data_IF_919100011929
#
_entry.id   IF_919100011929
#
_cell.length_a   1.000
_cell.length_b   1.000
_cell.length_c   1.000
_cell.angle_alpha   90.00
_cell.angle_beta   90.00
_cell.angle_gamma   90.00
#
_symmetry.space_group_name_H-M   'P 1'
#
loop_
_entity.id
_entity.type
_entity.pdbx_description
1 polymer ?
#
# COMPACT_ATOMS: atom_id res chain seq x y z
N UNK A 1 -30.59 24.48 8.54
CA UNK A 1 -29.94 24.96 9.51
C UNK A 1 -29.27 23.88 10.45
N UNK A 2 -28.35 22.91 9.59
CA UNK A 2 -27.91 21.59 10.53
C UNK A 2 -27.27 22.51 11.69
N UNK A 3 -27.83 22.04 13.30
CA UNK A 3 -27.13 22.22 14.18
C UNK A 3 -26.09 21.31 14.15
N UNK A 4 -24.95 21.53 14.06
CA UNK A 4 -23.57 21.11 14.34
C UNK A 4 -23.71 20.39 15.61
N UNK A 5 -23.97 19.64 16.55
CA UNK A 5 -23.55 18.70 17.39
C UNK A 5 -21.98 18.86 18.05
N UNK A 6 -22.25 19.99 18.84
CA UNK A 6 -20.67 19.98 19.99
C UNK A 6 -20.43 18.82 20.00
N UNK A 7 -19.56 18.33 19.23
CA UNK A 7 -18.57 17.20 19.76
C UNK A 7 -17.51 17.23 20.68
N UNK A 8 -17.35 18.80 21.21
CA UNK A 8 -16.55 19.14 22.26
C UNK A 8 -15.16 18.67 21.58
N UNK A 9 -14.80 18.05 20.21
CA UNK A 9 -13.48 18.86 19.62
C UNK A 9 -12.33 19.63 19.58
N UNK A 10 -11.11 19.62 19.36
CA UNK A 10 -10.83 20.72 19.11
C UNK A 10 -11.15 21.14 17.59
N UNK A 11 -11.63 22.10 17.10
CA UNK A 11 -11.44 22.19 15.51
C UNK A 11 -10.29 21.84 14.75
N UNK A 12 -10.20 21.53 13.62
CA UNK A 12 -9.20 21.57 13.01
C UNK A 12 -8.57 22.75 12.64
N UNK A 13 -9.55 23.89 12.41
CA UNK A 13 -9.30 25.59 11.50
C UNK A 13 -8.10 25.72 12.47
N UNK A 14 -8.10 25.54 13.85
CA UNK A 14 -6.94 26.22 15.11
C UNK A 14 -5.75 25.34 14.32
N UNK A 15 -5.76 24.43 13.68
CA UNK A 15 -4.07 24.20 13.86
C UNK A 15 -3.82 24.27 11.96
N UNK A 16 -4.33 24.82 11.00
CA UNK A 16 -4.39 24.89 9.73
C UNK A 16 -3.70 25.77 9.11
N UNK A 17 -3.30 27.31 10.08
CA UNK A 17 -2.49 28.08 9.91
C UNK A 17 -0.88 28.11 10.84
N UNK A 18 -0.63 26.96 11.07
CA UNK A 18 0.32 26.75 12.15
C UNK A 18 1.19 26.04 11.07
N UNK A 19 2.92 26.83 11.39
CA UNK A 19 3.93 26.35 10.94
C UNK A 19 4.31 24.92 11.70
N UNK A 20 4.79 24.15 10.24
CA UNK A 20 5.45 23.01 10.70
C UNK A 20 6.34 22.82 12.02
N UNK A 21 6.87 23.83 12.29
CA UNK A 21 7.89 23.77 13.60
C UNK A 21 7.30 23.60 14.72
N UNK A 22 5.81 25.08 14.84
CA UNK A 22 4.95 25.05 15.77
C UNK A 22 4.28 23.34 16.10
N UNK A 23 3.49 23.04 14.98
CA UNK A 23 2.95 21.56 15.01
C UNK A 23 4.16 20.70 15.89
N UNK A 24 5.03 20.45 15.33
CA UNK A 24 6.04 19.95 15.52
C UNK A 24 6.63 19.44 17.44
N UNK A 25 6.84 20.65 18.09
CA UNK A 25 6.45 20.91 19.27
C UNK A 25 5.38 20.26 20.01
N UNK A 26 4.25 20.59 19.45
CA UNK A 26 2.87 20.47 19.76
C UNK A 26 2.68 18.78 19.90
N UNK A 27 3.08 18.17 18.45
CA UNK A 27 2.95 16.72 18.27
C UNK A 27 3.62 15.92 19.33
N UNK A 28 5.64 16.81 19.80
CA UNK A 28 6.00 16.00 21.48
C UNK A 28 5.61 16.22 22.27
N UNK A 29 4.93 17.36 22.52
CA UNK A 29 3.95 17.70 23.83
C UNK A 29 3.04 16.53 24.51
N UNK A 30 2.02 16.36 23.25
CA UNK A 30 0.56 15.62 23.23
C UNK A 30 1.27 14.25 23.35
N UNK A 31 2.56 13.49 22.65
CA UNK A 31 3.03 12.14 22.62
C UNK A 31 3.87 12.05 24.36
N UNK A 32 4.17 13.51 25.04
CA UNK A 32 5.02 12.95 26.08
C UNK A 32 3.74 12.48 27.37
N UNK A 33 2.76 13.37 27.11
CA UNK A 33 1.25 12.95 28.07
C UNK A 33 0.26 11.37 27.51
N UNK A 34 0.26 11.15 26.25
CA UNK A 34 -0.29 10.20 25.72
C UNK A 34 1.00 8.53 26.49
N UNK A 35 2.09 8.88 26.15
CA UNK A 35 3.14 8.36 26.55
C UNK A 35 2.59 6.90 25.83
N UNK A 36 2.42 5.77 26.80
CA UNK A 36 2.41 3.84 25.73
C UNK A 36 1.11 3.89 25.48
N UNK A 37 -0.23 4.50 25.99
CA UNK A 37 -1.37 4.52 25.25
C UNK A 37 -1.70 4.63 24.00
N UNK A 38 -0.79 5.34 23.36
CA UNK A 38 -0.81 5.80 21.55
C UNK A 38 0.97 4.68 21.09
N UNK A 39 0.64 4.47 19.90
CA UNK A 39 1.27 4.25 18.59
C UNK A 39 1.08 4.99 17.84
N UNK A 40 1.85 5.52 16.78
CA UNK A 40 2.07 6.04 15.68
C UNK A 40 2.99 5.39 14.74
N UNK A 41 2.24 4.30 13.98
CA UNK A 41 2.96 3.49 12.66
C UNK A 41 2.90 4.48 11.45
N UNK A 42 4.06 4.88 11.02
CA UNK A 42 4.35 5.42 9.94
C UNK A 42 4.68 4.44 8.53
N UNK A 43 4.22 4.60 7.83
CA UNK A 43 4.66 4.08 5.94
C UNK A 43 5.69 4.86 5.55
N UNK A 44 6.57 3.80 5.10
CA UNK A 44 7.67 4.43 4.14
C UNK A 44 7.66 5.64 3.24
N UNK A 45 6.03 5.90 2.76
CA UNK A 45 5.92 6.95 1.79
C UNK A 45 5.59 8.08 2.48
N UNK A 46 5.52 8.37 3.61
CA UNK A 46 5.25 9.63 4.88
C UNK A 46 5.66 10.34 4.47
N UNK A 47 5.78 11.61 4.35
CA UNK A 47 6.63 12.87 4.73
C UNK A 47 7.58 13.23 5.66
N UNK A 48 8.68 13.32 5.42
CA UNK A 48 9.46 13.35 6.23
C UNK A 48 9.18 14.22 7.79
N UNK A 49 8.53 15.28 7.74
CA UNK A 49 8.43 15.60 8.65
C UNK A 49 6.93 14.89 10.43
N UNK A 50 6.50 14.68 9.22
CA UNK A 50 5.56 13.35 9.83
C UNK A 50 6.26 11.95 10.23
N UNK A 51 7.01 11.55 9.21
CA UNK A 51 7.72 9.91 9.37
C UNK A 51 8.75 10.13 11.02
N UNK A 52 9.01 11.06 10.96
CA UNK A 52 9.97 11.59 12.20
C UNK A 52 9.46 11.08 13.70
N UNK A 53 8.17 11.14 13.56
CA UNK A 53 7.68 11.10 14.99
C UNK A 53 6.48 9.54 15.01
N UNK A 54 6.91 8.75 13.97
CA UNK A 54 6.75 7.55 14.14
C UNK A 54 7.25 6.29 15.18
N UNK A 55 6.81 6.25 16.38
CA UNK A 55 6.91 4.87 16.85
C UNK A 55 7.68 3.74 16.03
N UNK A 56 6.78 3.46 15.07
CA UNK A 56 7.17 1.86 14.00
C UNK A 56 6.89 2.41 12.98
N UNK A 57 7.98 1.94 12.23
CA UNK A 57 7.60 2.37 10.93
C UNK A 57 8.01 1.11 10.09
N UNK A 58 7.31 0.92 8.72
CA UNK A 58 7.79 -0.56 7.59
C UNK A 58 7.25 0.05 6.43
N UNK A 59 6.90 -1.23 5.49
CA UNK A 59 5.83 -1.58 4.51
C UNK A 59 4.61 -1.73 4.99
N UNK A 60 3.60 -2.18 3.77
CA UNK A 60 2.32 -2.61 4.27
C UNK A 60 2.24 -4.04 5.13
N UNK A 61 3.34 -4.88 4.50
CA UNK A 61 3.18 -5.98 5.56
C UNK A 61 3.81 -5.48 6.68
N UNK A 62 4.69 -4.69 7.29
CA UNK A 62 5.50 -4.78 8.27
C UNK A 62 4.47 -4.39 9.44
N UNK A 63 3.89 -2.78 8.88
CA UNK A 63 2.54 -2.42 9.50
C UNK A 63 1.45 -2.84 9.69
N UNK A 64 0.97 -4.19 9.13
CA UNK A 64 0.01 -5.13 8.98
C UNK A 64 0.61 -5.58 10.49
N UNK A 65 1.82 -6.58 10.54
CA UNK A 65 2.12 -7.21 11.50
C UNK A 65 2.41 -6.11 13.08
N UNK A 66 2.84 -5.51 12.84
CA UNK A 66 3.13 -4.65 14.02
C UNK A 66 1.77 -3.77 14.19
N UNK A 67 0.39 -3.80 13.85
CA UNK A 67 -0.80 -2.83 14.68
C UNK A 67 -1.36 -4.15 14.83
N UNK A 68 -1.27 -5.70 14.64
CA UNK A 68 -1.75 -6.93 15.56
C UNK A 68 -1.21 -7.30 16.72
N UNK A 69 -0.06 -6.78 16.93
CA UNK A 69 1.10 -7.04 17.89
C UNK A 69 1.32 -5.99 18.91
N UNK A 70 1.15 -4.87 18.53
CA UNK A 70 0.93 -3.57 19.69
C UNK A 70 -0.06 -3.13 21.04
N UNK A 71 0.50 -3.21 22.22
CA UNK A 71 -0.75 -3.11 23.18
C UNK A 71 -1.00 -1.70 23.68
N UNK A 72 -1.02 -0.93 22.69
CA UNK A 72 -1.26 0.75 22.76
C UNK A 72 -2.76 0.39 22.49
N UNK A 73 -3.61 1.54 23.89
CA UNK A 73 -5.12 1.64 23.59
C UNK A 73 -5.74 2.10 21.85
N UNK A 74 -4.55 2.59 21.30
CA UNK A 74 -4.80 3.92 20.29
C UNK A 74 -3.95 3.79 19.11
N UNK A 75 -3.83 3.17 18.25
CA UNK A 75 -2.99 3.06 16.58
C UNK A 75 -3.02 4.55 15.66
N UNK A 76 -2.55 5.41 16.00
CA UNK A 76 -2.49 6.61 14.98
C UNK A 76 -1.66 6.01 13.64
N UNK A 77 -2.51 5.94 12.66
CA UNK A 77 -1.81 5.11 11.19
C UNK A 77 -1.69 6.52 10.79
N UNK A 78 -0.07 7.00 10.33
CA UNK A 78 0.03 7.89 9.17
C UNK A 78 0.66 7.04 8.08
N UNK A 79 -0.30 6.77 7.35
CA UNK A 79 -0.50 6.21 6.05
C UNK A 79 -1.85 6.72 5.05
N UNK A 80 -2.73 5.83 4.49
CA UNK A 80 -3.47 5.72 3.52
C UNK A 80 -4.79 5.00 4.07
N UNK A 81 -5.91 4.88 3.81
CA UNK A 81 -7.22 4.54 4.36
C UNK A 81 -7.29 3.19 4.69
N UNK A 82 -7.14 2.66 3.25
CA UNK A 82 -6.86 0.91 3.60
C UNK A 82 -5.60 0.29 4.41
N UNK A 83 -4.42 1.07 4.60
CA UNK A 83 -3.94 0.25 5.54
C UNK A 83 -4.42 0.88 7.38
N UNK A 84 -5.15 1.87 7.35
CA UNK A 84 -5.90 1.89 8.52
C UNK A 84 -6.56 1.01 8.86
N UNK A 85 -7.69 0.39 7.67
CA UNK A 85 -8.79 -0.29 7.85
C UNK A 85 -7.84 -2.25 8.05
N UNK A 86 -6.66 -2.48 7.64
CA UNK A 86 -6.00 -3.46 7.65
C UNK A 86 -5.46 -3.22 9.35
N UNK A 87 -5.19 -2.41 10.04
CA UNK A 87 -5.02 -1.87 11.39
C UNK A 87 -6.42 -1.99 12.31
N UNK A 88 -7.29 -1.67 12.09
CA UNK A 88 -8.49 -2.16 12.60
C UNK A 88 -8.96 -3.44 12.67
N UNK A 89 -8.91 -4.25 11.44
CA UNK A 89 -9.57 -5.13 11.40
C UNK A 89 -7.99 -6.17 12.05
N UNK A 90 -7.10 -6.08 12.20
CA UNK A 90 -6.25 -7.32 13.14
C UNK A 90 -6.02 -6.54 14.34
N UNK A 91 -6.15 -5.13 14.67
CA UNK A 91 -6.05 -4.83 16.24
C UNK A 91 -6.79 -5.96 17.26
N UNK A 92 -6.98 -5.22 18.25
CA UNK A 92 -7.77 -5.57 19.21
C UNK A 92 -9.47 -4.91 19.74
N UNK A 93 -10.36 -5.42 19.89
CA UNK A 93 -11.87 -5.13 19.64
C UNK A 93 -11.68 -3.80 20.86
N UNK A 94 -10.64 -3.40 21.59
CA UNK A 94 -10.75 -2.58 22.86
C UNK A 94 -9.32 -1.64 22.21
N UNK A 95 -9.17 -1.48 20.66
CA UNK A 95 -8.19 -0.75 20.74
C UNK A 95 -8.95 0.06 19.53
N UNK A 96 -8.53 1.36 19.06
CA UNK A 96 -9.10 2.38 18.22
C UNK A 96 -7.96 2.57 17.01
N UNK A 97 -8.21 2.51 16.02
CA UNK A 97 -7.29 2.96 15.06
C UNK A 97 -7.71 4.49 14.58
N UNK A 98 -6.79 5.81 14.57
CA UNK A 98 -6.93 6.95 13.59
C UNK A 98 -6.33 6.99 12.51
N UNK A 99 -7.13 7.70 11.61
CA UNK A 99 -5.95 8.01 10.51
C UNK A 99 -6.40 9.61 10.15
N UNK A 100 -5.29 10.45 10.87
CA UNK A 100 -5.02 12.03 10.68
C UNK A 100 -5.75 12.79 9.91
N UNK A 101 -6.00 12.38 8.20
CA UNK A 101 -6.87 12.65 8.00
C UNK A 101 -7.28 11.90 6.97
N UNK A 102 -8.90 11.94 6.73
CA UNK A 102 -9.75 10.54 6.47
C UNK A 102 -9.79 10.54 4.60
N UNK A 103 -9.26 11.90 3.93
CA UNK A 103 -9.07 12.22 3.02
C UNK A 103 -7.86 11.12 2.25
N UNK A 104 -7.45 10.98 3.31
CA UNK A 104 -5.92 10.31 2.90
C UNK A 104 -6.32 8.47 1.81
N UNK A 105 -6.90 8.82 1.28
CA UNK A 105 -7.38 7.58 -0.06
C UNK A 105 -5.91 7.10 -0.63
N UNK A 106 -6.52 5.91 -1.39
CA UNK A 106 -5.64 5.56 -2.82
C UNK A 106 -6.30 5.29 -4.04
N UNK A 107 -5.82 5.76 -4.84
CA UNK A 107 -6.47 5.88 -6.01
C UNK A 107 -6.01 4.75 -7.19
N UNK A 108 -5.16 3.74 -7.08
CA UNK A 108 -5.01 2.26 -7.16
C UNK A 108 -6.74 1.16 -6.47
N UNK A 109 -6.52 1.97 -4.98
CA UNK A 109 -7.83 0.73 -4.28
C UNK A 109 -8.75 1.15 -4.97
N UNK A 110 -9.18 2.39 -5.42
CA UNK A 110 -10.43 2.39 -6.12
C UNK A 110 -10.30 2.04 -7.36
N UNK A 111 -9.49 2.00 -8.24
CA UNK A 111 -9.86 1.52 -9.31
C UNK A 111 -10.22 0.21 -9.09
N UNK A 112 -10.83 -0.79 -8.17
CA UNK A 112 -11.35 -2.19 -8.12
C UNK A 112 -12.85 -1.40 -6.74
N UNK A 113 -13.53 -2.00 -7.06
CA UNK A 113 -14.99 -1.82 -5.86
C UNK A 113 -15.11 -2.87 -5.89
N UNK A 114 -16.07 -3.32 -4.96
CA UNK A 114 -16.74 -4.59 -4.61
C UNK A 114 -17.55 -4.68 -5.31
N UNK A 115 -18.60 -3.84 -6.01
CA UNK A 115 -19.52 -4.31 -7.01
C UNK A 115 -18.87 -4.15 -8.68
N UNK A 116 -17.77 -4.00 -9.04
CA UNK A 116 -17.26 -4.54 -9.89
C UNK A 116 -16.15 -5.96 -10.12
N UNK A 117 -16.05 -6.21 -8.92
CA UNK A 117 -15.14 -7.53 -8.56
C UNK A 117 -16.40 -8.65 -8.51
N UNK A 118 -17.46 -8.19 -8.17
CA UNK A 118 -18.58 -9.38 -7.74
C UNK A 118 -19.05 -9.60 -9.38
N UNK A 119 -19.14 -8.38 -9.87
CA UNK A 119 -19.79 -8.39 -11.79
C UNK A 119 -18.73 -8.86 -12.54
N UNK A 120 -17.44 -8.86 -11.96
CA UNK A 120 -16.67 -9.69 -12.92
C UNK A 120 -16.33 -11.20 -12.63
N UNK A 121 -16.75 -11.56 -10.97
CA UNK A 121 -16.88 -13.08 -10.72
C UNK A 121 -18.40 -13.60 -10.85
N UNK A 122 -19.92 -12.86 -11.76
CA UNK A 122 -20.63 -13.49 -12.26
C UNK A 122 -20.40 -13.56 -13.63
N UNK A 123 -19.92 -12.47 -14.19
CA UNK A 123 -19.64 -12.88 -15.88
C UNK A 123 -18.48 -14.22 -15.81
N UNK A 124 -17.61 -14.15 -15.30
CA UNK A 124 -16.64 -15.14 -15.20
C UNK A 124 -17.56 -16.53 -15.06
N UNK A 125 -18.71 -16.48 -13.98
CA UNK A 125 -19.43 -17.76 -14.05
C UNK A 125 -20.18 -18.25 -14.78
N UNK A 126 -20.22 -17.29 -16.18
CA UNK A 126 -20.85 -17.48 -17.33
C UNK A 126 -19.90 -18.92 -18.19
N UNK A 127 -18.81 -18.64 -17.75
CA UNK A 127 -17.75 -19.27 -18.78
C UNK A 127 -17.01 -20.62 -17.93
N UNK A 128 -17.42 -20.37 -17.21
CA UNK A 128 -16.46 -21.71 -16.04
C UNK A 128 -16.85 -21.42 -14.33
N UNK A 129 -16.51 -22.19 -13.90
CA UNK A 129 -17.21 -22.29 -12.20
C UNK A 129 -15.71 -21.51 -11.43
N UNK A 130 -16.00 -19.70 -11.06
CA UNK A 130 -15.32 -18.93 -10.48
C UNK A 130 -14.38 -20.14 -9.54
N UNK A 131 -15.32 -20.36 -8.48
CA UNK A 131 -15.13 -20.34 -6.77
C UNK A 131 -14.52 -21.90 -6.97
N UNK A 132 -14.62 -23.11 -7.98
CA UNK A 132 -13.75 -24.18 -8.31
C UNK A 132 -12.25 -23.81 -9.01
N UNK A 133 -12.37 -22.87 -9.66
CA UNK A 133 -11.21 -22.65 -11.24
C UNK A 133 -10.34 -21.54 -10.01
N UNK A 134 -10.80 -21.02 -9.99
CA UNK A 134 -10.09 -19.20 -9.43
C UNK A 134 -9.99 -18.80 -8.12
N UNK A 135 -8.67 -18.72 -7.35
CA UNK A 135 -8.52 -18.16 -5.94
C UNK A 135 -8.09 -16.65 -6.47
N UNK A 136 -8.67 -15.56 -5.88
CA UNK A 136 -9.37 -14.63 -6.02
C UNK A 136 -8.07 -13.76 -4.85
N UNK A 137 -7.22 -13.20 -5.62
CA UNK A 137 -6.15 -12.41 -5.06
C UNK A 137 -6.12 -10.66 -4.54
N UNK A 138 -6.38 -10.39 -4.16
CA UNK A 138 -6.26 -8.96 -3.65
C UNK A 138 -4.84 -7.89 -3.00
N UNK A 139 -4.14 -7.34 -3.87
CA UNK A 139 -3.26 -6.31 -3.48
C UNK A 139 -3.65 -5.77 -2.25
N UNK A 140 -2.84 -5.96 -0.94
CA UNK A 140 -3.60 -4.56 0.32
C UNK A 140 -4.03 -3.78 0.19
N UNK A 141 -3.53 -2.81 -1.02
CA UNK A 141 -3.74 -1.37 -1.41
C UNK A 141 -5.85 -1.65 -2.27
N UNK A 142 -6.19 -1.94 -1.36
CA UNK A 142 -7.63 -2.08 -1.67
C UNK A 142 -8.56 -1.98 -0.46
N UNK A 143 -10.16 -1.63 -1.14
CA UNK A 143 -10.73 -1.66 0.67
C UNK A 143 -11.11 -2.92 1.23
N UNK A 144 -11.67 -2.71 2.42
CA UNK A 144 -11.87 -4.25 3.44
C UNK A 144 -12.97 -4.28 2.98
N UNK A 145 -13.81 -4.33 2.11
CA UNK A 145 -14.83 -5.14 1.40
C UNK A 145 -14.22 -6.49 0.74
N UNK A 146 -13.60 -5.91 -0.50
CA UNK A 146 -12.34 -6.36 -1.10
C UNK A 146 -11.73 -7.54 -0.33
N UNK A 147 -11.08 -7.48 0.54
CA UNK A 147 -10.04 -8.33 1.73
C UNK A 147 -11.42 -9.28 2.25
N UNK A 148 -12.67 -9.03 2.44
CA UNK A 148 -13.89 -9.91 2.54
C UNK A 148 -14.15 -10.84 1.12
N UNK A 149 -14.35 -9.90 0.51
CA UNK A 149 -14.85 -11.02 -0.44
C UNK A 149 -13.76 -12.29 -1.09
N UNK A 150 -12.47 -11.61 -0.69
CA UNK A 150 -11.03 -12.62 -1.27
C UNK A 150 -11.54 -14.19 0.68
N UNK A 151 -12.26 -13.58 1.54
CA UNK A 151 -12.02 -14.16 2.45
C UNK A 151 -13.14 -14.86 2.42
N UNK A 152 -14.31 -14.63 1.59
CA UNK A 152 -15.48 -15.70 1.42
C UNK A 152 -15.19 -16.60 0.39
N UNK A 153 -14.67 -16.32 -0.83
CA UNK A 153 -14.33 -17.03 -1.98
C UNK A 153 -13.13 -17.58 -2.10
N UNK A 154 -12.44 -17.82 -1.21
CA UNK A 154 -11.51 -18.70 -0.23
C UNK A 154 -9.65 -18.07 -0.77
N UNK A 155 -9.86 -16.92 -1.56
CA UNK A 155 -9.01 -16.36 -1.85
C UNK A 155 -8.13 -15.53 -0.40
N UNK A 156 -7.01 -14.39 -1.06
CA UNK A 156 -6.27 -14.44 0.05
C UNK A 156 -5.58 -12.53 -0.42
N UNK A 157 -5.06 -12.25 0.62
CA UNK A 157 -4.43 -10.69 0.04
C UNK A 157 -3.26 -11.30 -0.25
N UNK A 158 -2.27 -9.99 -0.48
CA UNK A 158 -1.21 -10.14 -1.03
C UNK A 158 -0.62 -8.56 -0.71
N UNK A 159 0.95 -8.60 -0.21
CA UNK A 159 1.83 -7.67 -0.51
C UNK A 159 3.12 -7.58 -1.65
N UNK A 160 3.32 -6.49 -2.15
CA UNK A 160 4.34 -6.52 -2.40
C UNK A 160 5.98 -7.38 -2.11
N UNK A 161 5.93 -7.39 -1.10
CA UNK A 161 6.71 -8.36 -0.02
C UNK A 161 6.92 -9.63 -0.29
N UNK A 162 5.50 -9.94 -0.72
CA UNK A 162 5.43 -11.88 -0.57
C UNK A 162 4.16 -12.22 -1.83
N UNK A 163 4.76 -11.59 -2.85
CA UNK A 163 3.33 -11.81 -3.77
C UNK A 163 3.91 -13.29 -4.19
N UNK A 164 5.26 -13.59 -4.60
CA UNK A 164 5.49 -14.85 -5.21
C UNK A 164 4.84 -15.78 -4.40
N UNK A 165 4.60 -15.96 -2.87
CA UNK A 165 4.52 -17.11 -1.86
C UNK A 165 3.21 -17.14 -2.27
N UNK A 166 2.53 -15.84 -2.75
CA UNK A 166 0.84 -15.90 -2.24
C UNK A 166 0.50 -16.48 -3.11
N UNK A 167 1.00 -16.18 -4.63
CA UNK A 167 0.51 -16.46 -6.20
C UNK A 167 0.80 -18.02 -6.27
N UNK A 168 2.05 -18.58 -5.35
CA UNK A 168 2.43 -20.51 -5.08
C UNK A 168 1.25 -20.64 -4.28
N UNK A 169 0.92 -19.85 -2.98
CA UNK A 169 -0.53 -20.69 -2.41
C UNK A 169 -1.56 -20.88 -2.85
N UNK A 170 -1.97 -19.75 -3.90
CA UNK A 170 -3.17 -19.84 -4.69
C UNK A 170 -2.93 -21.08 -5.58
N UNK A 171 -1.89 -20.88 -6.86
CA UNK A 171 -1.41 -22.38 -7.20
C UNK A 171 -2.03 -23.45 -7.00
N UNK A 172 -1.73 -23.67 -5.35
CA UNK A 172 -1.90 -24.65 -4.80
C UNK A 172 -3.23 -24.96 -4.38
N UNK A 173 -4.40 -24.06 -4.67
CA UNK A 173 -5.19 -24.44 -4.36
C UNK A 173 -6.33 -24.27 -5.70
N UNK A 174 -6.63 -23.36 -6.95
CA UNK A 174 -6.52 -23.43 -7.92
C UNK A 174 -6.03 -23.34 -9.02
N UNK A 175 -6.58 -23.70 -10.43
CA UNK A 175 -5.37 -23.46 -10.98
C UNK A 175 -5.41 -22.16 -12.16
N UNK A 176 -5.68 -20.83 -11.57
CA UNK A 176 -6.42 -19.95 -12.12
C UNK A 176 -6.72 -18.47 -10.88
N UNK A 177 -6.02 -17.43 -11.23
CA UNK A 177 -5.89 -16.36 -10.30
C UNK A 177 -6.31 -15.04 -10.82
N UNK A 178 -7.60 -14.50 -10.14
CA UNK A 178 -8.08 -13.22 -10.61
C UNK A 178 -7.00 -12.58 -9.54
N UNK A 179 -6.37 -11.40 -10.06
CA UNK A 179 -5.31 -10.24 -9.03
C UNK A 179 -5.91 -9.40 -9.43
N UNK A 180 -6.20 -8.70 -8.15
CA UNK A 180 -6.75 -7.03 -7.87
C UNK A 180 -5.97 -6.19 -7.28
N UNK A 181 -6.04 -4.83 -7.05
CA UNK A 181 -6.36 -4.20 -8.32
C UNK A 181 -5.09 -4.05 -9.18
N UNK A 182 -3.78 -4.44 -8.47
CA UNK A 182 -2.24 -3.44 -9.64
C UNK A 182 -2.32 -4.83 -10.61
N UNK A 183 -2.23 -4.48 -11.68
CA UNK A 183 -1.79 -5.38 -12.65
C UNK A 183 -0.15 -5.49 -13.15
N UNK A 184 0.86 -4.64 -12.51
CA UNK A 184 1.73 -4.37 -12.89
C UNK A 184 2.47 -5.60 -11.90
N UNK A 185 2.39 -5.50 -10.71
CA UNK A 185 2.56 -6.65 -9.38
C UNK A 185 2.12 -8.00 -9.98
N UNK A 186 1.02 -8.29 -10.10
CA UNK A 186 0.55 -9.03 -10.14
C UNK A 186 1.55 -9.70 -11.63
N UNK A 187 1.26 -9.27 -12.75
CA UNK A 187 2.09 -9.58 -13.91
C UNK A 187 3.50 -9.95 -14.12
N UNK A 188 4.02 -9.26 -13.15
CA UNK A 188 5.90 -9.30 -12.40
C UNK A 188 6.30 -9.91 -11.64
N UNK A 189 5.20 -10.54 -11.01
CA UNK A 189 5.21 -11.64 -10.06
C UNK A 189 4.78 -12.73 -10.69
N UNK A 190 4.21 -13.07 -11.81
CA UNK A 190 3.74 -13.88 -12.85
C UNK A 190 5.01 -14.24 -13.27
N UNK A 191 5.55 -13.33 -14.04
CA UNK A 191 6.64 -13.57 -14.96
C UNK A 191 7.79 -14.22 -14.33
N UNK A 192 8.52 -13.74 -12.88
CA UNK A 192 9.06 -14.50 -12.38
C UNK A 192 8.85 -15.69 -11.90
N UNK A 193 7.86 -16.14 -12.10
CA UNK A 193 7.46 -17.78 -11.73
C UNK A 193 7.06 -18.38 -12.90
N UNK A 194 7.55 -17.97 -13.94
CA UNK A 194 8.12 -18.15 -15.66
C UNK A 194 6.22 -18.65 -15.97
N UNK A 195 5.74 -17.43 -15.81
CA UNK A 195 4.29 -17.79 -16.53
C UNK A 195 4.41 -17.17 -18.03
N UNK A 196 3.48 -17.83 -19.16
CA UNK A 196 3.84 -16.61 -20.22
C UNK A 196 2.80 -15.26 -20.15
N UNK A 197 3.22 -14.66 -20.61
CA UNK A 197 2.71 -13.17 -20.83
C UNK A 197 1.58 -13.24 -21.67
N UNK A 198 1.40 -14.11 -22.50
CA UNK A 198 0.00 -14.88 -23.31
C UNK A 198 -1.38 -15.35 -22.15
N UNK A 199 -0.60 -16.08 -21.24
CA UNK A 199 -1.28 -16.49 -20.27
C UNK A 199 -1.48 -14.91 -18.95
N UNK A 200 -1.30 -13.90 -19.26
CA UNK A 200 -1.40 -13.32 -17.97
C UNK A 200 -2.19 -12.07 -18.62
N UNK A 201 -3.38 -12.18 -18.92
CA UNK A 201 -4.55 -11.32 -19.72
C UNK A 201 -4.98 -10.08 -18.79
N UNK A 202 -5.20 -8.93 -19.13
CA UNK A 202 -5.76 -7.75 -18.50
C UNK A 202 -7.11 -8.12 -18.48
N UNK A 203 -8.24 -7.69 -16.88
CA UNK A 203 -9.44 -8.02 -17.03
C UNK A 203 -9.79 -6.33 -17.38
N UNK A 204 -10.18 -5.70 -17.84
CA UNK A 204 -10.72 -4.33 -18.26
C UNK A 204 -12.16 -4.32 -17.45
N UNK A 205 -12.43 -3.80 -16.47
CA UNK A 205 -13.99 -4.13 -15.48
C UNK A 205 -14.69 -3.18 -15.97
N UNK A 206 -14.54 -2.28 -17.28
CA UNK A 206 -15.16 -1.22 -17.76
C UNK A 206 -15.60 -2.14 -19.16
N UNK A 207 -15.65 -3.36 -18.90
CA UNK A 207 -15.62 -3.99 -20.82
C UNK A 207 -16.45 -5.39 -20.46
N UNK A 208 -17.48 -5.91 -20.82
CA UNK A 208 -18.00 -6.69 -20.86
C UNK A 208 -17.29 -8.10 -21.02
N UNK A 209 -17.16 -8.97 -19.76
CA UNK A 209 -16.46 -10.05 -19.92
C UNK A 209 -14.96 -9.92 -20.03
N UNK A 210 -14.49 -8.47 -19.11
CA UNK A 210 -13.12 -7.35 -19.15
C UNK A 210 -12.39 -6.91 -20.17
N UNK A 211 -13.48 -7.25 -21.13
CA UNK A 211 -12.73 -7.54 -22.75
C UNK A 211 -12.35 -8.55 -23.18
N UNK A 212 -12.40 -9.83 -23.03
CA UNK A 212 -11.73 -10.96 -23.25
C UNK A 212 -12.95 -11.78 -23.43
N UNK A 213 -12.49 -12.95 -24.69
CA UNK A 213 -13.51 -14.15 -25.50
C UNK A 213 -13.57 -14.86 -23.74
N UNK A 214 -14.86 -16.06 -24.01
CA UNK A 214 -14.46 -17.05 -23.39
C UNK A 214 -13.39 -17.80 -23.33
N UNK A 215 -12.95 -18.42 -25.02
CA UNK A 215 -11.73 -18.91 -24.68
C UNK A 215 -10.62 -18.24 -23.67
N UNK A 216 -10.41 -17.03 -24.30
CA UNK A 216 -9.06 -16.58 -23.30
C UNK A 216 -9.22 -16.41 -21.42
N UNK A 217 -10.57 -16.53 -21.45
CA UNK A 217 -10.81 -17.00 -19.75
C UNK A 217 -10.47 -17.86 -19.69
N UNK A 218 -11.02 -18.68 -20.25
CA UNK A 218 -10.74 -20.14 -20.05
C UNK A 218 -8.98 -20.39 -20.61
N UNK A 219 -8.28 -20.33 -21.00
CA UNK A 219 -6.50 -20.16 -21.11
C UNK A 219 -5.94 -19.18 -20.33
N UNK A 220 -6.28 -18.41 -19.72
CA UNK A 220 -5.57 -17.22 -18.81
C UNK A 220 -5.38 -17.83 -17.38
N UNK A 221 -3.53 -18.32 -17.12
CA UNK A 221 -4.38 -18.68 -16.02
C UNK A 221 -3.83 -17.38 -14.63
N UNK A 222 -3.28 -16.20 -14.91
CA UNK A 222 -3.71 -14.90 -14.69
C UNK A 222 -4.68 -13.70 -15.13
N UNK A 223 -5.73 -13.63 -14.25
CA UNK A 223 -6.52 -12.33 -14.64
C UNK A 223 -6.06 -11.18 -14.08
N UNK A 224 -5.43 -10.33 -14.59
CA UNK A 224 -5.10 -8.70 -14.55
C UNK A 224 -5.79 -7.96 -13.99
N UNK A 225 -6.01 -7.46 -12.80
CA UNK A 225 -7.07 -6.49 -13.30
C UNK A 225 -6.43 -5.39 -13.54
N UNK A 226 -7.45 -4.17 -14.67
CA UNK A 226 -6.73 -3.09 -15.39
C UNK A 226 -6.60 -2.09 -14.48
N UNK A 227 -5.85 -1.93 -13.08
CA UNK A 227 -5.51 -0.51 -11.90
C UNK A 227 -3.89 -0.48 -12.20
N UNK A 228 -3.83 0.27 -11.54
CA UNK A 228 -1.95 0.93 -11.48
C UNK A 228 -2.07 2.12 -10.22
N UNK A 229 -0.69 1.84 -10.22
CA UNK A 229 -0.31 3.15 -9.31
C UNK A 229 -0.20 4.35 -9.93
N UNK A 230 -0.49 5.69 -9.76
CA UNK A 230 -0.17 6.64 -10.32
C UNK A 230 1.02 7.14 -10.22
N UNK A 231 1.48 7.01 -9.33
CA UNK A 231 3.26 6.99 -8.93
C UNK A 231 4.22 6.62 -10.25
N UNK A 232 4.15 4.82 -9.81
CA UNK A 232 4.90 4.38 -10.49
C UNK A 232 4.66 3.69 -11.91
N UNK A 233 3.84 4.87 -12.32
CA UNK A 233 3.30 4.62 -14.15
C UNK A 233 4.27 5.82 -14.20
N UNK A 234 4.71 6.73 -13.81
CA UNK A 234 5.24 7.89 -13.91
C UNK A 234 6.99 7.30 -14.61
N UNK A 235 7.19 6.27 -14.12
CA UNK A 235 8.51 5.70 -14.48
C UNK A 235 8.65 4.97 -15.66
N UNK A 236 9.63 5.16 -16.51
CA UNK A 236 9.65 4.84 -18.04
C UNK A 236 10.65 4.11 -18.38
N UNK A 237 11.24 3.32 -18.91
CA UNK A 237 12.26 2.38 -19.44
C UNK A 237 13.05 3.73 -20.34
N UNK A 238 12.81 4.80 -20.93
CA UNK A 238 13.45 5.63 -21.16
C UNK A 238 14.46 6.12 -20.02
N UNK A 239 14.07 6.72 -18.59
CA UNK A 239 14.60 6.84 -17.33
C UNK A 239 15.83 6.14 -17.13
N UNK A 240 15.84 4.76 -17.30
CA UNK A 240 16.52 3.89 -17.35
C UNK A 240 17.97 4.04 -18.27
N UNK A 241 17.43 4.22 -19.71
CA UNK A 241 18.35 3.98 -20.75
C UNK A 241 19.43 5.30 -20.85
N UNK A 242 18.59 6.46 -20.41
CA UNK A 242 19.56 7.63 -20.42
C UNK A 242 20.40 8.08 -19.08
N UNK A 243 19.98 7.21 -17.83
CA UNK A 243 20.71 7.39 -16.87
C UNK A 243 21.82 6.55 -16.81
N UNK A 244 21.24 5.30 -17.31
CA UNK A 244 22.41 4.39 -17.79
C UNK A 244 23.83 4.88 -18.51
N UNK A 245 23.88 5.61 -19.55
CA UNK A 245 24.65 6.79 -20.37
C UNK A 245 25.72 7.87 -19.71
N UNK A 246 24.75 8.25 -18.57
CA UNK A 246 25.29 9.15 -18.38
C UNK A 246 26.17 8.64 -16.88
N UNK A 247 25.60 7.91 -16.35
CA UNK A 247 26.30 6.54 -15.07
C UNK A 247 26.76 5.36 -15.26
N UNK A 248 27.55 5.12 -16.30
CA UNK A 248 28.11 3.74 -16.15
C UNK A 248 28.65 3.08 -14.92
N UNK A 249 28.18 2.02 -14.91
CA UNK A 249 27.88 0.97 -13.88
C UNK A 249 27.40 1.43 -12.63
N UNK A 250 26.47 2.34 -12.99
CA UNK A 250 25.31 2.46 -11.77
C UNK A 250 24.21 1.69 -11.98
N UNK A 251 23.49 1.38 -10.56
CA UNK A 251 22.76 0.46 -10.55
C UNK A 251 21.12 0.89 -10.44
N UNK A 252 20.61 -0.01 -10.37
CA UNK A 252 18.53 0.59 -11.02
C UNK A 252 17.84 -0.23 -10.31
N UNK A 253 17.28 0.38 -9.33
CA UNK A 253 16.50 -0.42 -8.32
C UNK A 253 14.79 -0.26 -8.49
N UNK A 254 13.67 -0.72 -8.40
CA UNK A 254 12.20 -0.43 -8.68
C UNK A 254 11.66 -1.02 -7.40
N UNK A 255 10.08 -0.71 -7.78
CA UNK A 255 9.32 -1.53 -6.58
C UNK A 255 8.27 -1.95 -8.01
N UNK A 256 7.69 -3.35 -7.81
CA UNK A 256 7.34 -3.99 -8.73
C UNK A 256 5.93 -3.47 -9.44
N UNK A 257 5.45 -2.89 -8.68
CA UNK A 257 4.07 -1.58 -9.42
C UNK A 257 4.49 -1.08 -10.73
N UNK A 258 5.55 -0.78 -11.03
CA UNK A 258 6.16 0.12 -11.58
C UNK A 258 6.15 -1.04 -13.04
N UNK A 259 5.59 -0.34 -14.40
CA UNK A 259 5.35 -0.69 -15.44
C UNK A 259 6.86 -2.41 -15.58
N UNK A 260 6.23 -3.12 -16.29
CA UNK A 260 6.69 -4.51 -16.88
C UNK A 260 8.02 -4.00 -17.41
N UNK A 261 8.20 -3.05 -18.11
CA UNK A 261 9.53 -2.87 -19.13
C UNK A 261 10.60 -1.92 -18.20
N UNK A 262 9.81 -1.72 -17.17
CA UNK A 262 10.94 -0.48 -15.96
C UNK A 262 11.56 -1.87 -15.02
N UNK A 263 10.58 -2.58 -14.44
CA UNK A 263 11.19 -3.69 -13.50
C UNK A 263 11.91 -4.53 -14.56
N UNK A 264 11.55 -4.44 -15.48
CA UNK A 264 12.71 -5.71 -16.82
C UNK A 264 14.11 -5.31 -16.66
N UNK A 265 14.43 -3.81 -17.02
CA UNK A 265 15.32 -3.02 -17.36
C UNK A 265 15.91 -2.82 -15.60
N UNK A 266 15.31 -2.83 -14.99
CA UNK A 266 15.71 -2.71 -13.31
C UNK A 266 16.93 -4.02 -13.25
N UNK A 267 17.98 -3.52 -12.18
CA UNK A 267 19.15 -4.70 -11.82
C UNK A 267 18.50 -5.27 -10.63
N UNK A 268 17.41 -4.76 -9.79
CA UNK A 268 16.46 -5.09 -8.79
C UNK A 268 14.78 -4.55 -8.64
N UNK A 269 14.28 -5.65 -8.26
CA UNK A 269 13.02 -5.03 -7.97
C UNK A 269 12.29 -5.67 -7.05
N UNK A 270 11.65 -5.04 -6.01
CA UNK A 270 11.08 -5.76 -5.10
C UNK A 270 10.35 -4.54 -4.11
N UNK A 271 10.30 -4.65 -2.88
CA UNK A 271 9.11 -3.90 -2.08
C UNK A 271 10.28 -2.67 -1.47
N UNK A 272 9.52 -1.59 -0.89
CA UNK A 272 9.77 -1.06 -0.46
C UNK A 272 11.05 -1.31 0.95
N UNK A 273 10.85 -2.00 2.12
CA UNK A 273 11.66 -2.55 2.24
C UNK A 273 12.95 -3.00 1.73
N UNK A 274 12.72 -4.10 0.76
CA UNK A 274 14.15 -4.66 -0.04
C UNK A 274 14.12 -3.41 -0.68
N UNK A 275 13.90 -2.31 -1.42
CA UNK A 275 15.14 -1.38 -1.82
C UNK A 275 16.20 -0.60 -0.68
N UNK A 276 15.42 -0.46 0.77
CA UNK A 276 15.90 0.29 1.61
C UNK A 276 17.21 -0.59 1.84
N UNK A 277 16.97 -2.10 2.33
CA UNK A 277 17.74 -3.04 2.66
C UNK A 277 19.16 -3.30 1.44
N UNK A 278 18.79 -3.35 0.45
CA UNK A 278 19.58 -3.24 -0.75
C UNK A 278 20.30 -2.07 -0.64
N UNK A 279 20.14 -1.31 -0.88
CA UNK A 279 20.92 -0.01 -0.86
C UNK A 279 21.64 0.39 0.43
N UNK A 280 21.44 -0.16 1.42
CA UNK A 280 21.96 -0.14 2.47
C UNK A 280 23.13 -0.83 2.70
N UNK A 281 22.90 -2.10 2.01
CA UNK A 281 24.33 -3.18 1.82
C UNK A 281 25.18 -2.98 1.01
N UNK A 282 25.22 -2.11 -0.36
CA UNK A 282 25.73 -1.54 -1.11
C UNK A 282 27.41 -1.10 -0.72
N UNK A 283 28.25 -0.88 -1.40
CA UNK A 283 29.24 -0.24 -0.70
C UNK A 283 29.15 1.10 -0.91
N UNK A 284 29.98 1.38 -0.82
CA UNK A 284 30.34 3.15 -0.69
C UNK A 284 30.78 3.22 -2.12
N UNK A 285 30.52 4.70 -2.54
CA UNK A 285 30.50 5.31 -3.62
C UNK A 285 29.99 4.52 -5.17
N UNK A 286 28.18 3.52 -4.35
CA UNK A 286 27.60 2.70 -4.94
C UNK A 286 26.39 4.41 -5.54
N UNK A 287 26.02 3.97 -6.91
CA UNK A 287 25.07 4.87 -7.59
C UNK A 287 23.87 4.36 -8.21
N UNK A 288 22.73 4.93 -7.64
CA UNK A 288 21.18 4.09 -7.99
C UNK A 288 20.15 5.00 -8.09
N UNK A 289 19.59 4.55 -9.12
CA UNK A 289 18.47 5.22 -9.56
C UNK A 289 17.13 4.34 -9.08
N UNK A 290 16.07 5.13 -8.42
CA UNK A 290 15.30 4.55 -7.71
C UNK A 290 14.05 4.53 -7.99
N UNK A 291 13.45 3.60 -8.62
CA UNK A 291 11.90 3.93 -9.27
C UNK A 291 10.63 3.90 -8.10
N UNK A 292 10.72 4.41 -7.31
CA UNK A 292 9.83 3.92 -5.90
C UNK A 292 9.18 5.72 -5.70
N UNK A 293 8.24 5.93 -4.74
CA UNK A 293 7.58 7.12 -3.98
C UNK A 293 8.68 8.46 -3.45
N UNK A 294 8.65 9.69 -4.06
CA UNK A 294 9.81 10.20 -3.70
C UNK A 294 9.90 10.44 -2.39
N UNK A 295 8.81 10.57 -1.22
CA UNK A 295 9.67 10.86 -0.19
C UNK A 295 10.66 9.97 0.71
N UNK A 296 10.19 8.59 -0.05
CA UNK A 296 10.84 7.60 0.44
C UNK A 296 12.81 7.36 -0.13
N UNK A 297 12.43 7.89 -1.52
CA UNK A 297 13.71 7.92 -2.00
C UNK A 297 14.53 9.35 -1.52
N UNK A 298 13.98 10.62 -1.45
CA UNK A 298 14.69 11.35 -0.33
C UNK A 298 15.07 11.27 0.72
N UNK A 299 14.49 10.23 1.78
CA UNK A 299 14.78 9.69 2.82
C UNK A 299 16.46 9.16 3.33
N UNK A 300 15.80 7.95 2.25
CA UNK A 300 17.19 7.10 1.97
C UNK A 300 18.27 7.76 1.26
N UNK A 301 18.18 9.15 0.44
CA UNK A 301 19.58 9.82 -0.53
C UNK A 301 19.57 10.57 0.48
N UNK A 302 19.24 11.62 1.98
CA UNK A 302 19.86 11.77 2.80
C UNK A 302 20.65 11.30 4.19
N UNK A 303 20.56 9.45 4.19
CA UNK A 303 20.60 8.95 5.16
C UNK A 303 21.63 7.99 4.57
N UNK A 304 21.86 7.76 3.15
CA UNK A 304 23.01 6.70 2.54
C UNK A 304 24.41 7.88 1.98
N UNK A 305 24.11 9.43 1.91
CA UNK A 305 25.10 10.02 1.28
C UNK A 305 26.16 9.90 2.11
N UNK A 306 25.76 10.61 3.32
CA UNK A 306 27.70 10.68 4.61
C UNK A 306 27.72 9.16 4.20
N UNK A 307 27.73 8.26 3.51
CA UNK A 307 27.90 6.54 3.25
C UNK A 307 28.81 6.87 2.00
N UNK A 308 29.03 7.45 1.19
CA UNK A 308 29.33 8.22 -0.35
C UNK A 308 28.35 7.23 -1.08
N UNK A 309 27.13 6.79 -0.82
CA UNK A 309 26.35 6.44 -1.60
C UNK A 309 25.50 7.61 -2.57
N UNK A 310 25.49 7.28 -3.71
CA UNK A 310 24.60 8.07 -4.73
C UNK A 310 22.91 8.22 -4.67
N UNK A 311 22.02 8.58 -4.24
CA UNK A 311 20.70 7.54 -4.44
C UNK A 311 19.93 8.86 -5.26
N UNK A 312 18.83 8.69 -6.68
CA UNK A 312 19.03 9.45 -7.26
C UNK A 312 17.09 8.96 -7.64
N UNK A 313 16.21 9.86 -7.74
CA UNK A 313 14.77 9.19 -8.29
C UNK A 313 15.02 9.38 -9.37
N UNK A 314 14.16 8.26 -10.13
CA UNK A 314 13.79 7.79 -11.37
C UNK A 314 13.53 9.13 -12.17
N UNK A 315 12.14 9.54 -12.12
CA UNK A 315 11.75 9.97 -13.30
C UNK A 315 11.63 11.85 -13.11
N UNK A 316 12.17 12.20 -14.18
CA UNK A 316 12.60 13.73 -14.23
C UNK A 316 11.57 14.80 -13.49
N UNK A 317 10.68 14.54 -13.14
CA UNK A 317 9.67 15.71 -12.67
C UNK A 317 9.27 14.73 -11.28
N UNK A 318 8.79 15.79 -10.63
CA UNK A 318 8.48 15.68 -9.06
C UNK A 318 7.33 14.92 -8.96
N UNK A 319 7.29 13.49 -8.55
CA UNK A 319 5.60 12.80 -7.95
C UNK A 319 5.86 11.94 -7.24
N UNK A 320 4.92 12.50 -6.59
CA UNK A 320 5.15 12.03 -4.67
C UNK A 320 3.23 11.26 -4.85
N UNK A 321 3.17 10.78 -4.02
CA UNK A 321 1.59 9.69 -3.40
C UNK A 321 0.94 11.38 -2.51
N UNK A 322 0.28 12.09 -3.35
CA UNK A 322 -0.37 13.23 -3.12
C UNK A 322 -1.48 13.07 -1.86
N UNK A 323 -1.73 11.68 -1.73
CA UNK A 323 -3.01 11.17 -0.49
C UNK A 323 -1.96 10.82 0.81
N UNK A 324 -0.13 10.23 0.50
CA UNK A 324 0.01 10.00 1.56
C UNK A 324 0.31 11.11 2.25
N UNK A 325 0.66 12.19 0.98
CA UNK A 325 1.19 14.03 1.64
C UNK A 325 0.20 14.69 2.33
N UNK A 326 -0.94 14.03 2.56
CA UNK A 326 -2.21 14.62 3.11
C UNK A 326 -2.11 14.72 4.90
N UNK A 327 -1.64 13.51 4.94
CA UNK A 327 -1.27 13.38 6.60
C UNK A 327 0.19 14.29 6.80
N UNK A 328 -0.37 15.52 7.20
CA UNK A 328 0.71 16.44 7.23
C UNK A 328 0.76 16.58 8.99
N UNK A 329 1.73 17.63 9.38
CA UNK A 329 2.07 17.96 10.50
C UNK A 329 0.86 18.74 11.81
N UNK A 330 0.16 19.43 10.84
CA UNK A 330 -1.23 19.86 11.18
C UNK A 330 -2.14 19.06 11.81
N UNK A 331 -2.69 18.07 10.82
CA UNK A 331 -3.00 16.47 10.97
C UNK A 331 -2.73 15.66 12.23
N UNK A 332 -2.14 15.49 12.07
CA UNK A 332 -1.61 14.69 13.04
C UNK A 332 -1.12 15.96 14.40
N UNK A 333 -1.03 16.99 14.54
CA UNK A 333 -1.07 17.53 15.81
C UNK A 333 -2.23 17.65 16.34
N UNK A 334 -3.35 17.69 15.46
CA UNK A 334 -4.72 17.64 15.56
C UNK A 334 -5.43 17.07 16.18
N UNK A 335 -5.33 15.56 15.25
CA UNK A 335 -5.08 14.08 16.08
C UNK A 335 -5.10 13.89 17.81
N UNK A 336 -3.42 14.44 17.99
CA UNK A 336 -2.62 13.79 19.11
C UNK A 336 -3.63 15.03 20.26
N UNK A 337 -3.38 16.07 20.17
CA UNK A 337 -4.19 16.75 21.34
C UNK A 337 -5.78 16.45 21.41
N UNK A 338 -6.30 15.83 20.31
CA UNK A 338 -7.40 15.28 20.86
C UNK A 338 -7.50 14.29 21.34
N UNK A 339 -6.71 13.44 21.32
CA UNK A 339 -6.48 12.26 22.38
C UNK A 339 -6.30 12.78 23.20
N UNK A 340 -5.29 13.66 24.10
CA UNK A 340 -4.81 14.40 25.21
C UNK A 340 -6.19 14.99 25.79
N UNK A 341 -7.23 14.76 25.27
CA UNK A 341 -8.36 15.50 25.90
C UNK A 341 -9.29 14.88 26.10
N UNK A 342 -8.93 13.17 25.65
CA UNK A 342 -9.70 12.05 25.72
C UNK A 342 -10.76 12.13 24.96
N UNK A 343 -10.45 12.80 23.56
CA UNK A 343 -11.79 12.63 22.34
C UNK A 343 -10.79 11.97 21.31
N UNK A 344 -11.93 11.56 20.48
CA UNK A 344 -11.13 9.89 19.46
C UNK A 344 -12.06 10.92 18.20
N UNK A 345 -11.02 11.57 16.99
CA UNK A 345 -11.06 11.71 15.92
C UNK A 345 -10.91 10.91 14.94
N UNK A 346 -11.15 10.87 13.73
CA UNK A 346 -10.97 10.54 12.46
C UNK A 346 -11.37 8.66 13.13
N UNK A 347 -11.83 7.90 13.49
CA UNK A 347 -11.70 6.99 13.81
C UNK A 347 -12.17 5.90 12.79
N UNK A 348 -10.96 4.82 12.73
CA UNK A 348 -11.23 4.05 11.48
C UNK A 348 -12.35 2.36 11.83
N UNK A 349 -13.33 2.21 11.46
CA UNK A 349 -13.97 1.29 11.68
C UNK A 349 -14.74 0.66 10.40
N UNK A 350 -13.99 -0.44 10.92
CA UNK A 350 -14.71 -1.67 9.67
C UNK A 350 -16.01 -2.44 10.32
N UNK A 351 -16.82 -2.30 9.62
CA UNK A 351 -18.07 -3.01 9.98
C UNK A 351 -17.85 -4.75 10.20
N UNK A 352 -18.32 -5.15 11.26
CA UNK A 352 -18.32 -6.46 11.84
C UNK A 352 -17.76 -7.51 11.01
N UNK A 353 -19.31 -7.37 10.49
CA UNK A 353 -19.15 -8.85 9.15
C UNK A 353 -18.14 -8.79 7.67
N UNK A 354 -17.60 -7.56 7.65
CA UNK A 354 -16.73 -7.24 6.26
C UNK A 354 -15.37 -7.74 7.42
N UNK A 355 -14.96 -7.21 8.52
CA UNK A 355 -14.08 -7.42 9.66
C UNK A 355 -13.48 -8.90 9.52
N UNK A 356 -14.44 -9.46 9.64
CA UNK A 356 -14.63 -11.05 9.64
C UNK A 356 -13.96 -11.92 8.72
N UNK A 357 -15.14 -11.37 7.92
CA UNK A 357 -14.72 -11.88 6.72
C UNK A 357 -13.32 -11.85 5.85
N UNK A 358 -12.74 -10.15 5.73
CA UNK A 358 -11.31 -9.67 5.80
C UNK A 358 -10.01 -10.46 6.58
N UNK A 359 -10.61 -10.48 7.92
CA UNK A 359 -9.21 -11.29 8.94
C UNK A 359 -9.09 -12.51 8.36
N UNK A 360 -10.23 -13.25 7.85
CA UNK A 360 -9.90 -14.29 6.70
C UNK A 360 -8.52 -14.78 5.89
N UNK A 361 -8.90 -13.79 4.77
CA UNK A 361 -7.71 -13.72 3.88
C UNK A 361 -6.16 -12.63 4.64
N UNK A 362 -6.29 -11.72 5.44
CA UNK A 362 -5.40 -11.88 6.16
C UNK A 362 -4.67 -11.93 6.78
N UNK A 363 -4.97 -13.43 7.47
CA UNK A 363 -4.75 -14.34 8.52
C UNK A 363 -3.98 -15.26 7.48
N UNK A 364 -4.53 -15.72 6.36
CA UNK A 364 -3.95 -16.13 5.42
C UNK A 364 -2.96 -15.76 4.69
N UNK A 365 -2.96 -14.74 5.03
CA UNK A 365 -1.37 -13.43 4.16
C UNK A 365 -0.42 -13.73 4.82
N UNK A 366 -0.81 -13.58 6.66
CA UNK A 366 0.20 -13.33 7.38
C UNK A 366 0.95 -15.04 8.13
N UNK A 367 0.20 -16.09 7.28
CA UNK A 367 0.61 -17.51 7.22
C UNK A 367 1.61 -17.63 6.32
N UNK A 368 1.26 -16.64 4.96
CA UNK A 368 2.54 -17.56 4.09
C UNK A 368 3.67 -16.14 4.01
N UNK A 369 3.94 -15.74 5.16
CA UNK A 369 5.06 -14.66 5.00
C UNK A 369 5.91 -14.79 6.01
#
# INVERSE_FOLDING_TARGET
MDAEMDTGTIAFDRFKPLADADCDARIVAARQKLGKRVVLLGHHYQRADVYKHADLSGDSLQLSKLAAQTDAETIVFCGVHFMAEVADILSRSSQQVILPDMNAGCSMADMASLAKVERAWREIAEVLDPDQHITPITYINSAADLKAFCGEHGGIVCTSSNARGILQWAFGRREKVLFFPDQHLGRWTGYLMDIPLSEMLVWDPDLPLGGLTPQQVKMAKVLLWKGHCSVHQMFQAQHILRWRQQHPGGLVISHPECNFEVCKLSDYVGSTDYIIKTIAASPPGSRWLVGTELNLVNRIAAEFSPQGKSVQFMAPTVCMCSTMQRIDPQHLAWSLENLVEGRVVNPIKVPAYEAELARIALDRMLAVS
#
